data_IF_726252935033
#
_entry.id   IF_726252935033
#
_cell.length_a   1.000
_cell.length_b   1.000
_cell.length_c   1.000
_cell.angle_alpha   90.00
_cell.angle_beta   90.00
_cell.angle_gamma   90.00
#
_symmetry.space_group_name_H-M   'P 1'
#
loop_
_entity.id
_entity.type
_entity.pdbx_description
1 polymer ?
#
# COMPACT_ATOMS: atom_id res chain seq x y z
N UNK A 1 -7.62 15.61 11.80
CA UNK A 1 -7.08 16.11 10.58
C UNK A 1 -6.78 15.52 9.58
N UNK A 2 -7.04 13.71 10.03
CA UNK A 2 -6.25 12.89 9.21
C UNK A 2 -6.97 11.51 8.62
N UNK A 3 -8.23 11.64 8.71
CA UNK A 3 -9.33 10.75 8.45
C UNK A 3 -10.37 10.77 7.02
N UNK A 4 -9.90 11.79 6.32
CA UNK A 4 -10.50 12.12 5.28
C UNK A 4 -10.26 11.86 4.29
N UNK A 5 -8.83 11.08 4.16
CA UNK A 5 -7.83 10.69 2.89
C UNK A 5 -8.42 8.78 2.13
N UNK A 6 -9.65 8.58 3.13
CA UNK A 6 -9.61 7.33 2.79
C UNK A 6 -10.66 7.30 1.37
N UNK A 7 -10.90 8.21 1.91
CA UNK A 7 -11.74 8.09 -0.08
C UNK A 7 -10.99 8.41 -1.18
N UNK A 8 -9.82 8.53 -1.55
CA UNK A 8 -8.58 8.57 -2.60
C UNK A 8 -8.52 7.45 -3.08
N UNK A 9 -9.22 6.34 -2.64
CA UNK A 9 -8.56 4.67 -2.76
C UNK A 9 -9.49 4.40 -3.89
N UNK A 10 -10.89 4.82 -4.33
CA UNK A 10 -11.61 4.12 -5.24
C UNK A 10 -10.86 4.54 -6.97
N UNK A 11 -10.82 2.88 -7.30
CA UNK A 11 -9.93 2.86 -8.40
C UNK A 11 -10.49 3.88 -9.62
N UNK A 12 -9.66 4.39 -10.00
CA UNK A 12 -10.34 5.68 -11.83
C UNK A 12 -10.60 4.74 -12.27
N UNK A 13 -10.44 3.72 -12.37
CA UNK A 13 -11.06 2.67 -13.59
C UNK A 13 -12.82 2.22 -12.94
N UNK A 14 -13.30 2.22 -11.87
CA UNK A 14 -14.44 1.91 -11.81
C UNK A 14 -15.30 3.97 -11.96
N UNK A 15 -14.77 4.76 -11.93
CA UNK A 15 -15.42 5.91 -12.33
C UNK A 15 -15.67 6.11 -13.60
N UNK A 16 -14.13 5.92 -14.26
CA UNK A 16 -14.10 5.65 -15.86
C UNK A 16 -15.51 4.73 -16.39
N UNK A 17 -15.38 3.34 -15.80
CA UNK A 17 -16.34 2.24 -16.24
C UNK A 17 -17.53 2.99 -16.23
N UNK A 18 -17.98 3.56 -14.89
CA UNK A 18 -19.49 4.04 -14.46
C UNK A 18 -19.77 5.11 -15.27
N UNK A 19 -19.21 6.11 -15.84
CA UNK A 19 -19.43 7.25 -16.74
C UNK A 19 -19.66 6.82 -18.01
N UNK A 20 -18.81 5.59 -18.70
CA UNK A 20 -18.99 5.15 -20.14
C UNK A 20 -20.60 4.48 -20.21
N UNK A 21 -20.30 3.30 -19.16
CA UNK A 21 -21.94 2.61 -18.87
C UNK A 21 -22.58 3.66 -19.15
N UNK A 22 -22.89 4.68 -18.11
CA UNK A 22 -23.67 5.20 -18.41
C UNK A 22 -24.36 6.19 -19.78
N UNK A 23 -23.13 6.55 -20.49
CA UNK A 23 -23.35 7.32 -21.54
C UNK A 23 -23.65 6.32 -22.35
N UNK A 24 -23.43 5.06 -22.69
CA UNK A 24 -23.99 4.18 -23.30
C UNK A 24 -25.33 3.90 -23.29
N UNK A 25 -25.83 3.52 -22.23
CA UNK A 25 -27.05 3.36 -21.76
C UNK A 25 -27.94 4.97 -22.10
N UNK A 26 -27.62 5.62 -22.21
CA UNK A 26 -28.31 7.07 -22.40
C UNK A 26 -28.68 7.30 -23.94
N UNK A 27 -27.91 7.05 -24.46
CA UNK A 27 -27.56 6.99 -25.85
C UNK A 27 -28.76 5.63 -26.17
N UNK A 28 -28.51 4.30 -26.05
CA UNK A 28 -29.41 3.45 -26.09
C UNK A 28 -30.75 4.06 -25.92
N UNK A 29 -30.95 4.47 -24.89
CA UNK A 29 -32.47 5.00 -24.52
C UNK A 29 -32.99 6.03 -25.12
N UNK A 30 -32.26 7.25 -25.42
CA UNK A 30 -32.63 8.73 -26.38
C UNK A 30 -33.19 7.95 -27.26
N UNK A 31 -32.53 6.82 -28.03
CA UNK A 31 -32.70 6.69 -29.59
C UNK A 31 -33.81 5.39 -29.49
N UNK A 32 -34.31 4.96 -28.75
CA UNK A 32 -35.67 4.02 -28.33
C UNK A 32 -36.59 4.92 -28.00
N UNK A 33 -36.55 5.69 -27.00
CA UNK A 33 -37.91 6.51 -26.74
C UNK A 33 -38.25 7.43 -28.26
N UNK A 34 -36.92 8.12 -28.59
CA UNK A 34 -37.32 8.33 -30.12
C UNK A 34 -37.84 8.02 -30.98
N UNK A 35 -37.79 6.77 -31.18
CA UNK A 35 -38.10 5.75 -32.09
C UNK A 35 -39.83 5.11 -31.48
N UNK A 36 -40.40 5.28 -30.48
CA UNK A 36 -41.32 5.44 -30.05
C UNK A 36 -42.35 6.26 -30.01
N UNK A 37 -42.13 7.26 -30.46
CA UNK A 37 -42.26 8.56 -30.39
C UNK A 37 -42.34 9.55 -29.10
N UNK A 38 -41.75 9.08 -28.31
CA UNK A 38 -41.87 9.97 -26.67
C UNK A 38 -40.43 10.99 -26.85
N UNK A 39 -41.27 11.71 -27.18
CA UNK A 39 -39.78 12.95 -27.77
C UNK A 39 -39.25 13.67 -26.63
N UNK A 40 -39.60 13.76 -25.32
CA UNK A 40 -39.76 14.40 -24.21
C UNK A 40 -38.37 13.60 -23.61
N UNK A 41 -38.94 12.14 -23.62
CA UNK A 41 -37.80 10.97 -22.82
C UNK A 41 -36.53 10.74 -23.01
N UNK A 42 -37.10 10.98 -24.80
CA UNK A 42 -35.86 11.18 -25.97
C UNK A 42 -34.84 12.40 -25.55
N UNK A 43 -35.56 13.64 -25.72
CA UNK A 43 -34.71 14.82 -25.55
C UNK A 43 -33.81 14.97 -23.84
N UNK A 44 -34.70 13.99 -23.14
CA UNK A 44 -33.88 14.09 -21.80
C UNK A 44 -32.48 13.18 -21.61
N UNK A 45 -32.94 11.89 -22.22
CA UNK A 45 -31.89 10.84 -22.18
C UNK A 45 -30.57 11.62 -23.17
N UNK A 46 -31.10 12.36 -24.21
CA UNK A 46 -29.94 13.30 -24.59
C UNK A 46 -29.37 14.30 -24.03
N UNK A 47 -29.65 15.02 -23.60
CA UNK A 47 -29.40 15.78 -22.67
C UNK A 47 -28.49 15.70 -21.49
N UNK A 48 -29.09 14.15 -21.19
CA UNK A 48 -28.25 13.47 -19.55
C UNK A 48 -26.69 13.21 -20.36
N UNK A 49 -26.80 12.30 -21.69
CA UNK A 49 -25.14 11.94 -22.49
C UNK A 49 -24.92 13.41 -22.56
N UNK A 50 -25.56 14.11 -22.93
CA UNK A 50 -24.15 15.70 -22.86
C UNK A 50 -23.56 15.32 -21.92
N UNK A 51 -24.81 15.99 -20.70
CA UNK A 51 -24.01 16.00 -19.53
C UNK A 51 -22.92 14.99 -18.75
N UNK A 52 -23.10 13.75 -19.50
CA UNK A 52 -22.35 12.68 -18.77
C UNK A 52 -20.87 12.63 -19.81
N UNK A 53 -20.80 13.34 -20.54
CA UNK A 53 -19.63 13.76 -21.86
C UNK A 53 -19.21 14.58 -21.18
N UNK A 54 -19.51 16.10 -20.53
CA UNK A 54 -18.53 17.17 -20.31
C UNK A 54 -18.30 16.42 -18.24
N UNK A 55 -18.82 15.27 -17.71
CA UNK A 55 -18.13 14.96 -16.66
C UNK A 55 -16.77 13.81 -16.88
N UNK A 56 -17.28 13.42 -17.99
CA UNK A 56 -15.81 12.41 -18.53
C UNK A 56 -14.49 13.13 -19.01
N UNK A 57 -15.53 14.51 -19.48
CA UNK A 57 -14.01 15.16 -20.15
C UNK A 57 -13.35 15.70 -18.95
N UNK A 58 -14.38 16.32 -17.72
CA UNK A 58 -13.44 16.99 -16.77
C UNK A 58 -12.50 15.84 -16.00
N UNK A 59 -13.14 14.58 -15.97
CA UNK A 59 -12.18 13.24 -15.29
C UNK A 59 -10.95 13.54 -16.25
N UNK A 60 -11.02 12.84 -17.68
CA UNK A 60 -9.69 12.77 -17.68
C UNK A 60 -8.98 13.69 -18.70
N UNK A 61 -9.59 14.75 -19.24
CA UNK A 61 -8.52 15.92 -19.43
C UNK A 61 -7.99 16.84 -18.54
N UNK A 62 -8.83 16.82 -17.03
CA UNK A 62 -8.15 18.03 -16.21
C UNK A 62 -7.77 16.82 -14.77
N UNK A 63 -7.90 15.73 -15.06
CA UNK A 63 -7.55 14.78 -13.42
C UNK A 63 -8.12 15.62 -12.46
N UNK A 64 -9.95 15.34 -12.31
CA UNK A 64 -10.49 15.79 -10.88
C UNK A 64 -11.18 14.73 -10.99
N UNK A 65 -10.83 13.44 -10.10
CA UNK A 65 -11.85 12.58 -9.85
C UNK A 65 -12.41 12.93 -8.53
N UNK A 66 -12.40 13.65 -7.97
CA UNK A 66 -13.52 14.34 -7.01
C UNK A 66 -14.68 15.30 -7.58
N UNK A 67 -14.04 16.07 -8.68
CA UNK A 67 -15.47 17.31 -8.88
C UNK A 67 -15.95 16.18 -10.21
N UNK A 68 -15.63 15.01 -10.68
CA UNK A 68 -16.34 14.23 -11.48
C UNK A 68 -17.33 13.11 -10.83
N UNK A 69 -16.84 13.01 -9.84
CA UNK A 69 -17.56 11.96 -8.90
C UNK A 69 -18.80 12.78 -8.28
N UNK A 70 -18.63 14.08 -7.77
CA UNK A 70 -19.76 14.99 -7.43
C UNK A 70 -20.56 15.50 -8.45
N UNK A 71 -20.00 15.64 -9.94
CA UNK A 71 -20.76 16.15 -11.17
C UNK A 71 -21.68 14.76 -11.12
N UNK A 72 -21.25 13.35 -11.40
CA UNK A 72 -21.49 12.22 -11.50
C UNK A 72 -23.08 11.97 -10.71
N UNK A 73 -22.90 12.41 -9.59
CA UNK A 73 -23.61 12.34 -8.50
C UNK A 73 -24.83 12.77 -8.74
N UNK A 74 -24.57 14.07 -8.81
CA UNK A 74 -25.79 15.27 -9.21
C UNK A 74 -26.78 14.83 -10.19
N UNK A 75 -25.92 14.52 -11.24
CA UNK A 75 -27.04 14.41 -12.99
C UNK A 75 -27.65 12.60 -12.16
N UNK A 76 -26.90 11.78 -11.81
CA UNK A 76 -27.59 10.68 -11.45
C UNK A 76 -28.78 10.69 -10.37
N UNK A 77 -28.79 11.63 -9.60
CA UNK A 77 -29.59 12.13 -8.33
C UNK A 77 -30.93 12.93 -9.37
N UNK A 78 -30.62 13.81 -9.90
CA UNK A 78 -31.17 14.55 -10.94
C UNK A 78 -32.48 13.81 -12.29
N UNK A 79 -31.66 12.94 -12.63
CA UNK A 79 -32.05 11.95 -13.55
C UNK A 79 -33.26 10.79 -13.01
N UNK A 80 -32.98 10.27 -11.35
CA UNK A 80 -33.41 9.67 -10.47
C UNK A 80 -35.10 10.53 -9.83
N UNK A 81 -35.22 11.96 -10.07
CA UNK A 81 -36.30 12.55 -9.15
C UNK A 81 -37.13 12.28 -10.57
N UNK A 82 -36.19 13.07 -12.19
CA UNK A 82 -37.23 13.20 -13.05
C UNK A 82 -37.97 12.43 -13.70
N UNK A 83 -37.25 10.95 -13.51
CA UNK A 83 -38.07 9.41 -13.85
C UNK A 83 -38.74 9.06 -12.94
N UNK A 84 -38.13 9.59 -11.63
CA UNK A 84 -39.51 9.13 -10.70
C UNK A 84 -40.83 9.85 -10.27
N UNK A 85 -40.78 11.33 -11.40
CA UNK A 85 -41.88 12.11 -11.74
C UNK A 85 -42.86 11.23 -12.49
N UNK A 86 -42.76 10.28 -13.11
CA UNK A 86 -43.47 9.43 -14.09
C UNK A 86 -43.44 9.97 -15.32
N UNK A 87 -42.14 10.83 -16.07
CA UNK A 87 -41.77 10.85 -17.22
C UNK A 87 -42.13 9.50 -18.54
N UNK A 88 -42.83 8.43 -18.09
CA UNK A 88 -42.63 7.66 -18.83
C UNK A 88 -43.83 6.52 -18.53
N UNK A 89 -44.47 5.39 -18.82
CA UNK A 89 -45.50 4.26 -18.64
C UNK A 89 -45.58 3.43 -17.38
N UNK A 90 -44.63 4.35 -16.01
CA UNK A 90 -44.09 3.30 -14.87
C UNK A 90 -42.77 2.54 -14.94
N UNK A 91 -42.10 1.94 -16.20
CA UNK A 91 -41.00 1.15 -16.17
C UNK A 91 -40.23 2.14 -15.72
N UNK A 92 -40.39 3.28 -15.85
CA UNK A 92 -38.76 3.94 -15.19
C UNK A 92 -38.29 3.87 -13.41
N UNK A 93 -39.93 3.60 -12.99
CA UNK A 93 -39.01 3.25 -11.79
C UNK A 93 -37.86 1.88 -11.29
N UNK A 94 -37.83 1.41 -12.30
CA UNK A 94 -36.88 0.26 -12.34
C UNK A 94 -35.31 0.44 -12.84
N UNK A 95 -35.56 1.76 -13.57
CA UNK A 95 -34.03 2.46 -13.84
C UNK A 95 -33.49 3.33 -12.85
N UNK A 96 -34.98 3.62 -12.05
CA UNK A 96 -34.22 4.65 -10.56
C UNK A 96 -33.18 3.66 -9.71
N UNK A 97 -33.50 2.25 -9.58
CA UNK A 97 -32.41 1.11 -9.03
C UNK A 97 -30.71 1.28 -9.24
N UNK A 98 -30.27 2.07 -10.57
CA UNK A 98 -29.53 1.81 -11.29
C UNK A 98 -28.51 2.85 -10.54
N UNK A 99 -28.88 3.93 -10.00
CA UNK A 99 -28.23 4.53 -9.08
C UNK A 99 -27.71 4.17 -7.89
N UNK A 100 -28.10 3.01 -7.00
CA UNK A 100 -27.41 2.69 -6.14
C UNK A 100 -26.03 2.08 -5.58
N UNK A 101 -25.75 0.98 -7.17
CA UNK A 101 -24.35 0.96 -7.23
C UNK A 101 -23.91 2.12 -7.91
N UNK A 102 -24.15 2.85 -8.36
CA UNK A 102 -22.87 3.71 -8.75
C UNK A 102 -22.91 4.67 -7.66
N UNK A 103 -23.89 5.24 -6.81
CA UNK A 103 -23.57 5.93 -5.79
C UNK A 103 -22.60 5.27 -4.46
N UNK A 104 -22.48 4.02 -4.30
CA UNK A 104 -21.74 3.54 -3.39
C UNK A 104 -20.81 2.79 -3.67
N UNK A 105 -20.29 2.90 -5.50
CA UNK A 105 -18.87 2.67 -6.03
C UNK A 105 -17.95 4.65 -6.02
N UNK A 106 -18.81 5.42 -5.94
CA UNK A 106 -18.40 6.77 -6.19
C UNK A 106 -18.35 7.53 -4.88
N UNK A 107 -19.06 7.13 -3.75
CA UNK A 107 -18.66 7.27 -2.17
C UNK A 107 -18.34 6.36 -1.32
N UNK A 108 -18.58 5.07 -1.49
CA UNK A 108 -18.00 4.17 -0.82
C UNK A 108 -18.86 4.17 0.50
N UNK A 109 -18.92 2.99 0.86
CA UNK A 109 -19.87 2.40 1.91
C UNK A 109 -20.54 3.41 2.96
N UNK A 110 -19.49 4.33 3.67
CA UNK A 110 -20.11 4.82 4.93
C UNK A 110 -20.96 6.39 4.00
N UNK A 111 -20.24 6.86 3.27
CA UNK A 111 -21.30 8.15 3.13
C UNK A 111 -22.52 8.11 2.24
N UNK A 112 -22.46 6.67 1.52
CA UNK A 112 -23.58 6.14 1.12
C UNK A 112 -24.65 5.62 1.64
N UNK A 113 -24.57 5.53 2.96
CA UNK A 113 -25.48 5.23 3.58
C UNK A 113 -26.68 6.13 3.99
N UNK A 114 -25.65 7.08 3.98
CA UNK A 114 -26.16 8.62 4.23
C UNK A 114 -27.01 9.66 2.66
N UNK A 115 -26.25 9.24 2.08
CA UNK A 115 -26.69 9.67 0.58
C UNK A 115 -28.27 8.81 -0.10
N UNK A 116 -28.54 7.98 0.30
CA UNK A 116 -29.03 6.79 0.01
C UNK A 116 -30.64 6.55 0.96
N UNK A 117 -30.08 6.92 2.11
CA UNK A 117 -31.03 7.02 2.96
C UNK A 117 -31.92 8.23 2.59
N UNK A 118 -31.29 9.62 2.58
CA UNK A 118 -31.72 10.86 2.34
C UNK A 118 -32.61 10.85 0.64
N UNK A 119 -32.32 9.83 -0.66
CA UNK A 119 -32.78 9.46 -1.64
C UNK A 119 -33.90 8.65 -1.48
N UNK A 120 -33.97 7.82 -0.12
CA UNK A 120 -34.96 7.11 -0.09
C UNK A 120 -36.16 7.75 1.17
N UNK A 121 -35.78 8.30 1.70
CA UNK A 121 -36.77 9.42 2.66
C UNK A 121 -37.41 10.00 1.59
N UNK A 122 -36.83 11.23 0.65
CA UNK A 122 -36.95 12.11 -0.51
C UNK A 122 -38.49 11.41 -1.22
N UNK A 123 -37.32 10.04 -1.59
CA UNK A 123 -38.98 8.89 -2.32
C UNK A 123 -40.18 9.08 -1.61
N UNK A 124 -40.61 8.59 -0.48
CA UNK A 124 -41.35 8.20 0.13
C UNK A 124 -41.72 9.52 0.53
N UNK A 125 -41.74 10.61 0.58
CA UNK A 125 -41.98 12.13 0.84
C UNK A 125 -42.68 12.99 -0.04
N UNK A 126 -42.20 12.15 -1.49
CA UNK A 126 -42.56 12.62 -2.56
C UNK A 126 -43.61 12.09 -3.19
N UNK A 127 -44.30 10.09 -2.65
CA UNK A 127 -45.56 9.79 -2.87
C UNK A 127 -46.31 9.67 -1.71
N UNK A 128 -45.66 10.16 -0.68
CA UNK A 128 -46.93 10.20 1.11
C UNK A 128 -47.11 11.65 1.11
N UNK A 129 -46.05 12.35 0.76
CA UNK A 129 -46.39 13.67 1.25
C UNK A 129 -47.17 14.95 0.65
N UNK A 130 -47.55 15.50 1.73
CA UNK A 130 -48.75 17.00 0.81
C UNK A 130 -48.39 17.62 -0.37
N UNK A 131 -49.68 17.26 -1.57
CA UNK A 131 -49.28 17.32 -2.57
C UNK A 131 -48.94 18.39 -3.78
N UNK A 132 -47.82 18.89 -3.01
CA UNK A 132 -47.33 20.16 -3.40
C UNK A 132 -46.81 20.11 -4.59
N UNK A 133 -46.57 18.80 -5.76
CA UNK A 133 -46.27 18.65 -6.98
C UNK A 133 -47.19 18.05 -7.86
N UNK A 134 -48.02 18.99 -8.72
CA UNK A 134 -48.77 18.26 -9.79
C UNK A 134 -48.95 17.58 -11.08
N UNK A 135 -47.48 16.92 -11.02
CA UNK A 135 -46.75 16.10 -12.28
C UNK A 135 -46.52 14.52 -11.49
N UNK A 136 -47.06 14.20 -10.36
CA UNK A 136 -47.24 12.62 -9.72
C UNK A 136 -48.32 11.33 -11.19
N UNK A 137 -47.51 10.87 -11.25
CA UNK A 137 -48.63 9.50 -12.21
C UNK A 137 -48.94 9.03 -10.76
N UNK A 138 -50.68 8.54 -11.25
CA UNK A 138 -50.94 7.68 -9.85
C UNK A 138 -50.31 6.26 -10.04
N UNK A 139 -49.29 6.16 -9.63
CA UNK A 139 -48.69 4.92 -8.88
C UNK A 139 -49.69 4.27 -8.03
N UNK A 140 -50.11 2.65 -8.38
CA UNK A 140 -50.52 1.92 -7.25
C UNK A 140 -49.70 1.88 -5.78
N UNK A 141 -50.19 2.09 -4.80
CA UNK A 141 -49.89 1.46 -3.50
C UNK A 141 -49.05 0.07 -3.63
N UNK A 142 -49.53 -0.67 -4.19
CA UNK A 142 -48.61 -1.59 -4.18
C UNK A 142 -47.38 -1.62 -5.32
N UNK A 143 -47.57 -0.66 -5.99
CA UNK A 143 -45.96 -0.94 -7.17
C UNK A 143 -44.92 0.37 -5.92
N UNK A 144 -45.60 1.18 -5.43
CA UNK A 144 -44.63 2.09 -4.44
C UNK A 144 -43.76 1.60 -3.41
N UNK A 145 -44.61 0.86 -2.80
CA UNK A 145 -43.92 -0.30 -1.75
C UNK A 145 -43.12 -1.13 -2.52
N UNK A 146 -43.54 -2.17 -2.94
CA UNK A 146 -42.61 -2.77 -4.12
C UNK A 146 -40.77 -2.24 -4.38
N UNK A 147 -41.03 -1.24 -5.16
CA UNK A 147 -40.13 0.07 -5.64
C UNK A 147 -39.30 0.28 -3.80
N UNK A 148 -40.18 0.84 -2.79
CA UNK A 148 -39.33 1.10 -1.73
C UNK A 148 -38.65 0.02 -0.74
N UNK A 149 -39.18 -0.73 -1.36
CA UNK A 149 -38.86 -2.31 -0.61
C UNK A 149 -37.55 -2.93 -1.41
N UNK A 150 -37.88 -2.74 -2.38
CA UNK A 150 -36.94 -3.07 -3.49
C UNK A 150 -35.31 -2.21 -3.41
N UNK A 151 -35.48 -1.15 -3.43
CA UNK A 151 -34.54 0.01 -3.07
C UNK A 151 -34.09 -0.47 -2.02
N UNK A 152 -34.50 -0.04 -0.77
CA UNK A 152 -34.06 -0.56 0.50
C UNK A 152 -33.34 -1.67 0.25
N UNK A 153 -33.78 -2.95 -0.16
CA UNK A 153 -33.12 -3.79 0.18
C UNK A 153 -31.56 -4.31 -0.73
N UNK A 154 -31.25 -3.78 -1.64
CA UNK A 154 -30.55 -3.16 -3.08
C UNK A 154 -29.01 -2.58 -2.24
N UNK A 155 -29.92 -1.08 -1.41
CA UNK A 155 -28.98 -0.05 -0.67
C UNK A 155 -28.18 -1.21 -0.45
N UNK A 156 -29.11 -1.50 0.97
CA UNK A 156 -28.28 -2.82 1.66
C UNK A 156 -27.23 -3.69 1.60
N UNK A 157 -27.91 -4.21 0.53
CA UNK A 157 -26.55 -5.32 -0.35
C UNK A 157 -25.77 -4.64 -0.80
N UNK A 158 -25.92 -3.42 -1.54
CA UNK A 158 -24.52 -3.01 -2.46
C UNK A 158 -24.05 -2.10 -1.00
N UNK A 159 -24.25 -1.59 -0.01
CA UNK A 159 -23.46 -1.24 0.96
C UNK A 159 -22.42 -2.39 1.64
N UNK A 160 -23.34 -3.45 1.80
CA UNK A 160 -22.70 -4.25 2.97
C UNK A 160 -21.33 -5.19 1.98
N UNK A 161 -22.05 -5.62 0.47
CA UNK A 161 -20.80 -5.86 -0.47
C UNK A 161 -19.72 -5.04 -0.79
N UNK A 162 -19.91 -3.60 -0.68
CA UNK A 162 -18.38 -2.57 -0.38
C UNK A 162 -17.86 -2.69 0.48
N UNK A 163 -18.84 -2.76 1.56
CA UNK A 163 -17.59 -2.74 3.14
C UNK A 163 -16.94 -4.02 3.16
N UNK A 164 -17.55 -5.35 2.71
CA UNK A 164 -16.70 -6.69 2.19
C UNK A 164 -15.74 -6.32 1.87
N UNK A 165 -16.04 -5.64 0.35
CA UNK A 165 -14.68 -5.87 -0.52
C UNK A 165 -13.45 -5.13 -0.04
N UNK A 166 -13.89 -4.01 0.42
CA UNK A 166 -12.78 -2.79 1.52
C UNK A 166 -12.21 -3.26 2.41
N UNK A 167 -13.03 -4.07 3.65
CA UNK A 167 -11.92 -5.32 4.24
C UNK A 167 -11.39 -6.44 3.63
N UNK A 168 -11.53 -7.06 2.61
CA UNK A 168 -10.76 -7.76 1.69
C UNK A 168 -9.56 -7.06 1.21
N UNK A 169 -9.57 -5.99 0.58
CA UNK A 169 -8.38 -5.69 0.11
C UNK A 169 -7.21 -5.09 1.39
N UNK A 170 -7.83 -4.85 2.54
CA UNK A 170 -7.02 -4.21 3.59
C UNK A 170 -6.67 -5.60 4.32
N UNK A 171 -7.05 -6.61 4.38
CA UNK A 171 -6.53 -7.50 4.98
C UNK A 171 -5.56 -8.04 3.63
N UNK A 172 -5.62 -7.83 2.30
CA UNK A 172 -4.56 -8.19 1.39
C UNK A 172 -3.59 -7.33 1.88
N UNK A 173 -3.79 -5.83 1.73
CA UNK A 173 -2.66 -5.32 1.73
C UNK A 173 -1.85 -5.77 3.39
N UNK A 174 -2.09 -5.71 4.23
CA UNK A 174 -1.87 -5.73 5.72
C UNK A 174 -0.60 -7.37 5.38
N UNK A 175 -1.49 -8.23 4.72
CA UNK A 175 -0.66 -9.65 4.35
C UNK A 175 0.80 -9.24 3.71
N UNK A 176 0.15 -8.66 2.48
CA UNK A 176 1.61 -7.93 1.37
C UNK A 176 2.35 -7.41 2.33
N UNK A 177 2.22 -6.74 3.31
CA UNK A 177 3.27 -6.31 4.02
C UNK A 177 3.79 -6.96 4.93
N UNK A 178 3.38 -7.69 5.70
CA UNK A 178 4.11 -9.03 6.37
C UNK A 178 4.92 -9.64 5.59
N UNK A 179 4.67 -9.96 4.64
CA UNK A 179 5.21 -11.16 3.74
C UNK A 179 6.65 -9.88 3.49
N UNK A 180 6.53 -8.54 3.05
CA UNK A 180 7.62 -7.87 2.98
C UNK A 180 7.92 -7.66 3.56
N UNK A 181 7.97 -7.59 4.85
CA UNK A 181 8.54 -7.14 6.19
C UNK A 181 9.71 -8.83 6.18
N UNK A 182 8.74 -9.79 6.10
CA UNK A 182 9.68 -11.07 6.18
C UNK A 182 10.61 -11.38 5.37
N UNK A 183 10.54 -10.87 4.11
CA UNK A 183 11.20 -10.79 3.11
C UNK A 183 12.67 -10.26 3.36
N UNK A 184 12.39 -8.63 4.48
CA UNK A 184 13.55 -8.01 4.09
C UNK A 184 14.22 -7.58 5.51
N UNK A 185 13.60 -8.59 6.83
CA UNK A 185 14.07 -8.55 7.84
C UNK A 185 14.79 -9.73 8.62
N UNK A 186 15.68 -9.80 9.41
CA UNK A 186 15.80 -11.00 10.46
C UNK A 186 14.72 -11.30 11.49
N UNK A 187 14.69 -12.36 11.94
CA UNK A 187 13.40 -12.00 13.03
C UNK A 187 13.95 -12.55 14.40
N UNK A 188 15.05 -12.78 14.16
CA UNK A 188 16.01 -12.51 15.26
C UNK A 188 16.57 -11.46 15.89
N UNK A 189 17.32 -10.79 14.89
CA UNK A 189 17.99 -9.69 15.04
C UNK A 189 17.41 -8.03 15.01
N UNK A 190 15.93 -8.51 14.05
CA UNK A 190 15.31 -7.38 13.56
C UNK A 190 15.92 -6.21 12.58
N UNK A 191 17.02 -6.72 12.30
CA UNK A 191 18.04 -5.92 11.13
C UNK A 191 17.41 -6.37 10.03
N UNK A 192 17.59 -5.76 8.59
CA UNK A 192 17.56 -5.78 7.35
C UNK A 192 18.38 -7.06 7.18
N UNK A 193 18.06 -8.13 6.70
CA UNK A 193 18.47 -8.90 6.39
C UNK A 193 19.47 -9.14 4.82
N UNK A 194 19.82 -10.58 4.53
CA UNK A 194 20.72 -10.51 3.51
C UNK A 194 20.37 -10.48 2.22
N UNK A 195 19.01 -10.41 1.93
CA UNK A 195 17.70 -10.09 0.98
C UNK A 195 17.88 -8.52 0.64
N UNK A 196 17.89 -7.41 1.54
CA UNK A 196 17.56 -6.34 1.71
C UNK A 196 18.66 -5.79 1.82
N UNK A 197 20.20 -6.19 2.54
CA UNK A 197 21.29 -5.51 1.89
C UNK A 197 21.85 -5.62 0.50
N UNK A 198 21.52 -7.04 -0.51
CA UNK A 198 22.17 -7.08 -1.62
C UNK A 198 20.92 -6.06 -2.59
N UNK A 199 19.58 -5.71 -1.83
CA UNK A 199 19.16 -4.84 -3.03
C UNK A 199 19.88 -3.07 -2.54
N UNK A 200 19.98 -2.93 -1.24
CA UNK A 200 20.74 -1.27 -0.93
C UNK A 200 22.49 -1.46 -1.99
N UNK A 201 23.25 -2.63 -1.65
CA UNK A 201 24.24 -3.09 -2.32
C UNK A 201 24.50 -2.52 -4.02
N UNK A 202 23.32 -2.65 -4.61
CA UNK A 202 22.91 -2.71 -5.93
C UNK A 202 22.50 -0.86 -6.26
N UNK A 203 21.75 -0.60 -5.66
CA UNK A 203 21.35 0.83 -5.31
C UNK A 203 22.65 1.66 -5.13
N UNK A 204 23.71 1.54 -3.78
CA UNK A 204 24.45 2.18 -3.68
C UNK A 204 25.71 2.25 -4.90
N UNK A 205 26.13 0.95 -5.46
CA UNK A 205 26.94 0.71 -6.75
C UNK A 205 26.41 1.43 -8.05
N UNK A 206 24.86 2.03 -8.38
CA UNK A 206 24.65 2.72 -9.46
C UNK A 206 24.73 3.91 -9.04
N UNK A 207 24.53 4.09 -7.87
CA UNK A 207 24.80 5.55 -7.67
C UNK A 207 26.15 6.30 -7.69
N UNK A 208 27.16 4.82 -7.15
CA UNK A 208 28.86 4.90 -7.26
C UNK A 208 29.41 5.50 -9.21
N UNK A 209 28.64 4.58 -9.69
CA UNK A 209 29.05 4.35 -11.10
C UNK A 209 28.06 5.81 -11.45
N UNK A 210 27.48 7.00 -11.30
CA UNK A 210 27.30 7.85 -11.94
C UNK A 210 27.85 9.16 -10.74
N UNK A 211 28.20 9.30 -9.90
CA UNK A 211 28.65 10.17 -9.23
C UNK A 211 30.15 10.02 -8.39
N UNK A 212 31.17 8.91 -8.77
CA UNK A 212 32.02 8.36 -8.36
C UNK A 212 32.16 8.49 -6.76
N UNK A 213 31.34 8.41 -6.03
CA UNK A 213 31.62 8.80 -4.76
C UNK A 213 31.75 7.20 -3.65
N UNK A 214 32.89 7.07 -3.54
CA UNK A 214 32.95 5.40 -2.91
C UNK A 214 32.65 5.16 -2.08
N UNK A 215 32.04 3.69 -1.46
CA UNK A 215 31.83 3.45 -0.70
C UNK A 215 32.43 2.34 -0.01
N UNK A 216 32.41 1.81 0.96
CA UNK A 216 32.81 0.35 1.84
C UNK A 216 32.00 -0.35 2.83
N UNK A 217 32.19 -2.23 2.66
CA UNK A 217 31.34 -2.70 3.43
C UNK A 217 32.49 -3.54 4.45
N UNK A 218 31.89 -3.87 5.64
CA UNK A 218 32.39 -4.24 6.60
C UNK A 218 31.99 -5.97 6.43
N UNK A 219 31.96 -6.90 6.73
CA UNK A 219 31.94 -8.61 6.39
C UNK A 219 32.35 -8.91 7.79
N UNK A 220 31.29 -9.03 9.35
CA UNK A 220 31.79 -9.15 10.57
C UNK A 220 31.28 -10.29 10.77
N UNK A 221 31.95 -11.43 11.40
CA UNK A 221 31.75 -12.47 12.41
C UNK A 221 32.13 -12.91 13.48
N UNK A 222 30.75 -13.58 14.11
CA UNK A 222 31.22 -13.65 16.08
C UNK A 222 32.19 -15.04 15.91
N UNK A 223 33.65 -14.22 16.67
CA UNK A 223 34.92 -15.76 16.78
C UNK A 223 33.43 -16.43 17.66
N UNK A 224 33.68 -18.01 17.15
CA UNK A 224 33.74 -19.02 18.32
C UNK A 224 32.05 -19.23 18.68
N UNK A 225 31.54 -19.03 18.05
CA UNK A 225 29.67 -18.83 17.82
C UNK A 225 29.35 -20.10 18.38
N UNK A 226 30.13 -21.17 17.39
CA UNK A 226 29.44 -22.62 17.83
C UNK A 226 29.87 -22.68 18.82
N UNK A 227 31.06 -22.56 19.62
CA UNK A 227 31.41 -23.28 20.79
C UNK A 227 30.49 -22.47 22.11
N UNK A 228 29.80 -21.16 21.68
CA UNK A 228 29.22 -20.83 22.69
C UNK A 228 27.76 -21.59 22.72
N UNK A 229 27.31 -21.40 21.73
CA UNK A 229 26.23 -22.52 21.33
C UNK A 229 26.14 -24.00 22.05
N UNK A 230 27.27 -24.75 21.41
CA UNK A 230 27.74 -25.98 21.58
C UNK A 230 27.81 -26.00 23.48
N UNK A 231 27.97 -25.25 24.13
CA UNK A 231 28.58 -25.11 25.65
C UNK A 231 27.22 -24.05 26.65
N UNK A 232 26.71 -23.57 26.31
CA UNK A 232 25.66 -22.42 26.70
C UNK A 232 24.12 -22.83 26.12
N UNK A 233 23.98 -23.65 25.14
CA UNK A 233 22.85 -23.44 24.32
C UNK A 233 22.05 -22.33 23.33
N UNK A 234 21.62 -22.82 22.45
CA UNK A 234 21.53 -21.71 21.43
C UNK A 234 20.35 -20.64 22.27
N UNK A 235 19.80 -20.94 23.22
CA UNK A 235 19.17 -19.42 23.46
C UNK A 235 19.50 -18.37 23.96
N UNK A 236 20.72 -18.66 24.90
CA UNK A 236 22.08 -17.88 25.12
C UNK A 236 22.44 -17.35 23.41
N UNK A 237 23.40 -18.36 22.32
CA UNK A 237 23.79 -18.04 21.26
C UNK A 237 22.68 -16.57 20.61
N UNK A 238 21.24 -17.02 20.73
CA UNK A 238 20.58 -16.08 19.87
C UNK A 238 20.37 -14.60 20.59
N UNK A 239 20.37 -14.33 22.08
CA UNK A 239 20.75 -13.54 23.04
C UNK A 239 22.04 -12.46 22.66
N UNK A 240 23.20 -13.27 22.37
CA UNK A 240 24.56 -12.64 21.55
C UNK A 240 24.18 -12.26 20.14
N UNK A 241 23.60 -12.93 19.64
CA UNK A 241 23.72 -12.68 18.36
C UNK A 241 22.44 -11.07 17.98
N UNK A 242 22.00 -11.01 19.13
CA UNK A 242 20.51 -9.67 19.42
C UNK A 242 21.72 -9.26 19.30
N UNK A 243 22.76 -8.58 20.82
CA UNK A 243 23.04 -7.74 21.75
C UNK A 243 24.14 -7.29 20.55
N UNK A 244 25.14 -8.40 19.83
CA UNK A 244 26.04 -7.80 18.52
C UNK A 244 24.84 -6.97 17.35
N UNK A 245 24.03 -7.32 17.17
CA UNK A 245 22.81 -6.17 16.18
C UNK A 245 22.80 -5.35 16.69
N UNK A 246 22.50 -4.73 17.94
CA UNK A 246 22.00 -3.62 18.50
C UNK A 246 23.34 -2.91 18.48
N UNK A 247 24.65 -3.56 19.36
CA UNK A 247 26.08 -3.08 19.11
C UNK A 247 26.21 -2.29 18.05
N UNK A 248 26.28 -3.26 17.55
CA UNK A 248 26.99 -2.75 15.60
C UNK A 248 25.96 -1.63 15.13
N UNK A 249 24.54 -1.36 15.73
CA UNK A 249 23.58 -0.60 14.83
C UNK A 249 23.99 0.97 15.19
N UNK A 250 24.38 0.97 16.62
CA UNK A 250 24.12 2.14 17.64
C UNK A 250 25.06 3.02 17.56
N UNK A 251 26.70 2.79 16.94
CA UNK A 251 27.29 3.98 16.78
C UNK A 251 27.76 4.47 15.07
N UNK A 252 26.95 4.15 14.57
CA UNK A 252 26.51 4.35 12.82
C UNK A 252 25.92 5.43 12.52
N UNK A 253 26.17 5.74 11.36
CA UNK A 253 25.15 7.45 11.26
C UNK A 253 24.12 6.79 10.32
N UNK A 254 23.05 7.75 10.22
CA UNK A 254 21.92 7.37 9.62
C UNK A 254 21.83 6.75 8.01
N UNK A 255 22.98 6.89 7.29
CA UNK A 255 23.10 6.46 6.38
C UNK A 255 23.46 5.12 5.99
N UNK A 256 24.33 5.00 7.51
CA UNK A 256 25.13 3.58 7.28
C UNK A 256 23.95 2.21 7.42
N UNK A 257 24.22 1.46 7.24
CA UNK A 257 23.39 -0.01 7.06
C UNK A 257 23.84 -0.98 8.04
N UNK A 258 23.39 -1.86 9.18
CA UNK A 258 24.14 -3.05 9.40
C UNK A 258 22.41 -3.88 8.72
N UNK A 259 23.55 -5.32 8.83
CA UNK A 259 22.27 -6.50 8.44
C UNK A 259 22.89 -7.83 8.71
N UNK A 260 21.85 -8.44 9.10
CA UNK A 260 22.38 -9.93 9.46
C UNK A 260 22.70 -10.44 7.91
N UNK A 261 23.79 -11.30 7.73
CA UNK A 261 23.91 -11.91 6.39
C UNK A 261 24.01 -12.95 6.54
N UNK A 262 24.28 -13.94 7.36
CA UNK A 262 24.34 -15.03 7.62
C UNK A 262 24.05 -15.55 9.09
N UNK A 263 24.49 -16.52 9.65
CA UNK A 263 24.15 -17.25 10.93
C UNK A 263 25.28 -16.20 11.84
N UNK A 264 25.96 -16.40 11.95
CA UNK A 264 26.52 -15.50 13.03
C UNK A 264 27.14 -14.13 11.78
N UNK A 265 27.28 -14.03 11.38
CA UNK A 265 27.40 -12.83 10.13
C UNK A 265 26.75 -11.86 10.16
N UNK A 266 27.84 -10.14 10.05
CA UNK A 266 27.06 -8.99 9.91
C UNK A 266 27.66 -8.66 8.88
N UNK A 267 26.84 -8.02 7.97
CA UNK A 267 27.36 -6.92 7.03
C UNK A 267 26.82 -5.46 7.29
N UNK A 268 27.86 -4.61 7.16
CA UNK A 268 27.81 -3.46 7.47
C UNK A 268 28.17 -2.46 6.22
N UNK A 269 27.16 -1.95 5.73
CA UNK A 269 27.42 -0.88 4.38
C UNK A 269 27.73 0.18 4.60
N UNK A 270 28.60 1.27 4.18
CA UNK A 270 28.93 2.32 4.75
C UNK A 270 28.72 3.44 3.04
N UNK A 271 28.14 4.45 2.89
CA UNK A 271 27.95 4.72 1.38
C UNK A 271 28.51 5.70 1.47
N UNK A 272 29.51 6.29 2.59
CA UNK A 272 29.98 7.82 2.00
C UNK A 272 31.74 7.19 2.82
N UNK A 273 31.86 6.06 3.15
CA UNK A 273 33.27 5.69 3.74
C UNK A 273 34.39 5.45 2.55
N UNK A 274 35.60 5.78 2.22
CA UNK A 274 36.74 4.96 1.73
C UNK A 274 37.45 4.33 2.65
N UNK A 275 38.30 3.28 2.04
CA UNK A 275 38.97 1.88 2.95
C UNK A 275 39.28 2.38 4.08
N UNK A 276 39.88 3.51 4.24
CA UNK A 276 41.01 4.27 5.48
C UNK A 276 39.23 4.65 6.84
N UNK A 277 38.71 4.95 6.35
CA UNK A 277 37.55 5.14 7.00
C UNK A 277 36.57 4.33 7.18
N UNK A 278 36.43 3.05 6.57
CA UNK A 278 35.87 2.14 6.95
C UNK A 278 36.66 0.91 8.02
N UNK A 279 37.94 1.25 8.00
CA UNK A 279 38.77 0.16 8.84
C UNK A 279 38.84 1.24 10.25
N UNK A 280 38.32 2.32 10.28
CA UNK A 280 38.47 3.28 11.82
C UNK A 280 36.97 3.03 11.78
N UNK A 281 35.91 2.39 11.41
CA UNK A 281 35.14 2.05 11.92
C UNK A 281 34.77 0.60 12.12
N UNK A 282 35.09 -0.35 11.51
CA UNK A 282 35.58 -1.79 11.75
C UNK A 282 36.23 -1.92 13.06
N UNK A 283 37.13 -1.06 13.60
CA UNK A 283 37.95 -1.09 14.66
C UNK A 283 37.01 -1.10 15.86
N UNK A 284 36.81 0.20 15.66
CA UNK A 284 35.59 0.92 16.71
C UNK A 284 34.42 -0.39 16.88
N UNK A 285 34.25 -1.05 15.72
CA UNK A 285 33.06 -2.54 15.93
C UNK A 285 33.47 -3.17 16.87
N UNK A 286 34.83 -3.45 16.11
CA UNK A 286 34.98 -4.74 16.76
C UNK A 286 35.62 -4.70 18.63
N UNK A 287 36.21 -3.41 18.84
CA UNK A 287 36.79 -3.21 20.37
C UNK A 287 35.13 -2.97 21.04
N UNK A 288 33.87 -2.18 20.60
CA UNK A 288 32.53 -1.96 21.43
C UNK A 288 32.22 -4.13 21.60
N UNK A 289 32.50 -4.59 20.72
CA UNK A 289 31.81 -6.43 20.94
C UNK A 289 32.71 -6.51 21.90
N UNK A 290 34.36 -6.72 21.70
CA UNK A 290 35.05 -7.04 23.47
C UNK A 290 34.48 -6.87 24.86
N UNK A 291 34.02 -5.35 24.91
CA UNK A 291 33.47 -4.96 25.82
C UNK A 291 32.06 -5.40 26.73
N UNK A 292 31.41 -6.20 25.43
CA UNK A 292 30.21 -6.82 25.68
C UNK A 292 30.69 -8.22 26.65
N UNK A 293 30.61 -8.21 27.87
CA UNK A 293 30.64 -9.24 28.70
C UNK A 293 29.46 -9.68 28.92
N UNK A 294 28.86 -10.74 28.20
CA UNK A 294 28.00 -11.32 29.41
C UNK A 294 28.50 -12.68 30.22
N UNK A 295 27.35 -12.52 31.44
CA UNK A 295 27.40 -13.93 33.00
C UNK A 295 26.87 -14.99 32.48
N UNK A 296 27.18 -15.74 31.85
CA UNK A 296 26.87 -17.27 31.42
C UNK A 296 27.28 -18.41 32.55
N UNK A 297 26.25 -18.91 33.04
CA UNK A 297 26.73 -20.23 34.35
C UNK A 297 27.75 -20.13 35.08
N UNK A 298 27.76 -18.58 35.74
CA UNK A 298 29.45 -18.19 36.57
C UNK A 298 30.01 -17.62 35.87
N UNK A 299 30.58 -17.72 34.65
CA UNK A 299 31.48 -17.63 33.60
C UNK A 299 31.28 -16.33 32.86
N UNK A 300 32.58 -15.15 32.92
CA UNK A 300 32.25 -14.16 32.29
C UNK A 300 32.58 -14.48 30.67
N UNK A 301 31.73 -14.86 30.16
CA UNK A 301 31.46 -14.65 27.96
C UNK A 301 32.81 -13.49 27.88
N UNK A 302 33.47 -13.90 26.98
CA UNK A 302 34.11 -12.93 26.09
C UNK A 302 33.55 -13.24 24.79
N UNK A 303 33.38 -11.87 24.11
CA UNK A 303 33.03 -12.02 22.46
C UNK A 303 33.70 -11.27 21.94
N UNK A 304 34.06 -11.60 20.86
CA UNK A 304 35.00 -11.29 20.11
C UNK A 304 34.30 -11.07 18.56
N UNK A 305 35.08 -10.03 17.56
CA UNK A 305 34.78 -10.15 16.07
C UNK A 305 36.04 -10.15 15.37
N UNK A 306 35.80 -11.14 14.45
CA UNK A 306 36.80 -10.29 13.09
C UNK A 306 35.89 -10.08 11.53
N UNK A 307 36.38 -9.03 11.32
CA UNK A 307 36.40 -8.37 9.85
C UNK A 307 37.16 -8.03 9.02
N UNK A 308 36.06 -8.36 7.83
CA UNK A 308 36.79 -8.59 6.90
C UNK A 308 36.34 -6.99 5.95
N UNK A 309 37.20 -6.11 5.63
CA UNK A 309 36.97 -4.63 4.94
C UNK A 309 37.23 -4.83 3.34
N UNK A 310 36.31 -3.80 2.65
CA UNK A 310 36.50 -3.80 1.28
C UNK A 310 35.68 -2.77 1.24
N UNK A 311 36.42 -1.74 -0.32
CA UNK A 311 36.32 -0.64 -0.74
C UNK A 311 36.06 -0.77 -2.19
N UNK A 312 34.59 0.16 -2.62
CA UNK A 312 34.43 -0.14 -4.38
C UNK A 312 35.65 0.01 -5.24
N UNK A 313 35.95 1.37 -4.59
CA UNK A 313 36.82 1.95 -5.64
C UNK A 313 38.53 1.16 -5.88
N UNK A 314 38.45 -0.46 -5.24
CA UNK A 314 39.51 -0.99 -5.29
C UNK A 314 38.84 -2.40 -5.83
N UNK A 315 37.72 -2.22 -6.59
CA UNK A 315 36.57 -3.64 -7.17
C UNK A 315 36.46 -3.28 -8.42
N UNK A 316 36.37 -4.37 -8.98
CA UNK A 316 35.51 -4.25 -10.42
C UNK A 316 34.04 -4.18 -10.72
N UNK A 317 33.39 -4.78 -9.39
CA UNK A 317 31.78 -4.53 -9.04
C UNK A 317 31.50 -5.60 -7.37
N UNK A 318 30.19 -5.50 -7.61
CA UNK A 318 29.86 -5.76 -5.99
C UNK A 318 30.21 -7.00 -5.92
N UNK A 319 29.61 -8.77 -6.47
CA UNK A 319 30.79 -9.55 -6.30
C UNK A 319 32.24 -9.55 -6.33
N UNK A 320 32.64 -8.84 -6.55
CA UNK A 320 34.34 -8.07 -5.98
C UNK A 320 34.61 -7.83 -5.25
N UNK A 321 33.75 -7.10 -4.54
CA UNK A 321 33.87 -6.13 -3.39
C UNK A 321 32.90 -6.79 -2.51
N UNK A 322 32.71 -7.95 -2.39
CA UNK A 322 31.57 -8.74 -1.36
C UNK A 322 33.01 -10.16 -0.81
N UNK A 323 33.24 -10.43 -2.11
CA UNK A 323 34.66 -11.78 -2.17
C UNK A 323 36.00 -11.03 -1.38
N UNK A 324 36.26 -9.57 -1.65
CA UNK A 324 37.44 -9.17 -0.96
C UNK A 324 37.08 -9.14 0.10
N UNK A 325 36.33 -8.64 0.86
CA UNK A 325 35.87 -8.45 2.12
C UNK A 325 35.92 -9.94 2.67
N UNK A 326 35.34 -10.88 2.03
CA UNK A 326 35.33 -12.24 2.53
C UNK A 326 36.00 -12.66 2.82
N UNK A 327 37.85 -12.68 2.10
CA UNK A 327 39.00 -12.98 1.70
C UNK A 327 39.59 -12.32 3.07
N UNK A 328 39.15 -11.10 3.45
CA UNK A 328 40.08 -10.36 4.39
C UNK A 328 39.18 -11.02 6.11
N UNK A 329 38.45 -11.08 6.11
CA UNK A 329 37.19 -12.42 7.02
C UNK A 329 38.29 -13.26 7.21
N UNK A 330 37.88 -13.93 6.32
CA UNK A 330 38.98 -15.53 6.26
C UNK A 330 40.63 -15.25 6.68
N UNK A 331 41.09 -14.17 6.42
CA UNK A 331 42.45 -14.10 7.24
C UNK A 331 42.20 -13.99 8.09
N UNK A 332 41.59 -12.92 8.73
CA UNK A 332 41.53 -12.26 10.38
C UNK A 332 41.00 -13.56 10.82
N UNK A 333 40.43 -14.90 10.71
CA UNK A 333 40.17 -16.05 10.92
C UNK A 333 41.21 -16.52 11.27
N UNK A 334 41.78 -16.73 10.37
CA UNK A 334 43.40 -17.48 10.30
C UNK A 334 44.83 -17.27 11.07
N UNK A 335 44.53 -15.65 11.27
CA UNK A 335 45.28 -15.07 11.90
C UNK A 335 45.33 -14.74 13.53
N UNK A 336 44.15 -15.59 13.86
CA UNK A 336 43.99 -15.25 15.39
C UNK A 336 42.95 -15.13 15.80
N UNK A 337 42.12 -14.60 15.21
CA UNK A 337 40.38 -13.83 15.45
C UNK A 337 41.31 -12.43 15.98
N UNK A 338 39.61 -12.10 16.14
CA UNK A 338 39.64 -10.91 17.06
C UNK A 338 40.71 -9.47 16.41
N UNK A 339 40.36 -9.52 15.04
CA UNK A 339 41.19 -8.22 14.20
C UNK A 339 39.96 -7.83 13.10
N UNK A 340 41.06 -6.72 12.29
CA UNK A 340 40.58 -6.35 11.26
C UNK A 340 41.07 -6.23 9.78
N UNK A 341 40.79 -6.86 8.62
CA UNK A 341 41.72 -7.04 7.93
C UNK A 341 40.97 -6.25 6.74
N UNK A 342 41.95 -5.79 6.03
CA UNK A 342 41.06 -5.44 4.32
C UNK A 342 41.94 -6.47 3.32
N UNK A 343 40.50 -6.68 2.64
CA UNK A 343 40.96 -7.73 1.43
C UNK A 343 41.79 -7.45 0.58
#
# INVERSE_FOLDING_TARGET
MTELDSTDSIPRGFLSFSLVSQEIISVLFAFYSYYQGDMDLATFYLAMAALLLVVLGIHSIFDRPRTARLLLATVMIGSYFYLLSGASDGSALLWCLTIIPVLVGCFGYRSSVFILGAVLIGSAWLFYGPSLFILMPAYSDVTLVRFLSSFAVLSVFAIAMDNSHSRSLNRYKDLSRRVDQIAHQDQLTKLPNRHDMEQRLEKKYQQYRLVNQPFSILLADLDNFKFINDRYGHDLGDEVLHAIGVLLSEPLRGEDVVARWGGNEFMVLLPTANSEAAVNIAERLRAQAGKLAKEAQGDQLRISLSVGVASIDKCTGIDDLISTAENGLYQAKHMGRDMVIVG
#
